data_IF_183805323324
#
_entry.id   IF_183805323324
#
_cell.length_a   1.000
_cell.length_b   1.000
_cell.length_c   1.000
_cell.angle_alpha   90.00
_cell.angle_beta   90.00
_cell.angle_gamma   90.00
#
_symmetry.space_group_name_H-M   'P 1'
#
loop_
_entity.id
_entity.type
_entity.pdbx_description
1 polymer ?
#
# COMPACT_ATOMS: atom_id res chain seq x y z
N UNK A 1 -22.49 -13.03 0.10
CA UNK A 1 -21.88 -12.43 1.52
C UNK A 1 -23.16 -11.20 1.92
N UNK A 2 -23.37 -11.41 3.06
CA UNK A 2 -24.57 -11.00 3.95
C UNK A 2 -24.37 -9.29 4.27
N UNK A 3 -25.02 -8.81 5.05
CA UNK A 3 -24.27 -7.30 5.48
C UNK A 3 -24.15 -7.72 6.71
N UNK A 4 -24.75 -8.38 7.54
CA UNK A 4 -24.23 -8.61 8.52
C UNK A 4 -22.80 -9.86 8.38
N UNK A 5 -22.98 -10.24 7.43
CA UNK A 5 -21.16 -10.98 7.31
C UNK A 5 -20.32 -9.98 7.41
N UNK A 6 -20.51 -9.11 6.34
CA UNK A 6 -19.43 -7.94 6.10
C UNK A 6 -19.37 -6.95 6.89
N UNK A 7 -20.49 -7.29 7.62
CA UNK A 7 -20.46 -6.17 9.26
C UNK A 7 -19.27 -6.92 10.56
N UNK A 8 -19.59 -8.46 10.38
CA UNK A 8 -18.92 -9.28 11.22
C UNK A 8 -17.66 -9.15 10.83
N UNK A 9 -17.09 -9.13 9.66
CA UNK A 9 -15.59 -8.81 8.84
C UNK A 9 -14.88 -7.82 9.10
N UNK A 10 -15.91 -6.57 8.93
CA UNK A 10 -15.20 -5.01 10.28
C UNK A 10 -14.97 -5.24 11.11
N UNK A 11 -16.03 -5.54 11.68
CA UNK A 11 -16.03 -5.69 13.32
C UNK A 11 -14.58 -7.21 13.80
N UNK A 12 -14.51 -7.97 12.79
CA UNK A 12 -13.32 -9.31 12.91
C UNK A 12 -11.99 -8.23 13.05
N UNK A 13 -11.98 -7.71 12.10
CA UNK A 13 -10.92 -6.87 11.13
C UNK A 13 -10.38 -5.74 12.35
N UNK A 14 -11.10 -5.25 13.37
CA UNK A 14 -10.76 -4.40 14.08
C UNK A 14 -9.24 -4.94 14.60
N UNK A 15 -8.42 -3.90 14.82
CA UNK A 15 -7.20 -3.50 15.80
C UNK A 15 -6.18 -4.81 14.79
N UNK A 16 -6.92 -5.76 14.22
CA UNK A 16 -5.63 -6.70 13.47
C UNK A 16 -4.64 -6.12 12.50
N UNK A 17 -3.31 -6.54 12.28
CA UNK A 17 -2.50 -6.34 11.74
C UNK A 17 -3.22 -7.01 10.22
N UNK A 18 -3.52 -6.23 9.08
CA UNK A 18 -3.83 -6.80 8.03
C UNK A 18 -2.41 -7.38 7.06
N UNK A 19 -2.71 -7.65 5.76
CA UNK A 19 -1.46 -6.90 5.14
C UNK A 19 -0.83 -6.03 5.00
N UNK A 20 0.89 -6.08 4.75
CA UNK A 20 1.36 -4.84 4.52
C UNK A 20 1.98 -4.19 5.95
N UNK A 21 0.87 -4.58 7.42
CA UNK A 21 1.24 -3.80 8.22
C UNK A 21 0.27 -2.32 8.28
N UNK A 22 -0.82 -2.59 7.76
CA UNK A 22 -2.42 -2.01 8.07
C UNK A 22 -2.90 -2.79 9.15
N UNK A 23 -3.34 -1.28 9.92
CA UNK A 23 -4.57 -1.88 11.03
C UNK A 23 -5.28 -1.08 10.66
N UNK A 24 -6.50 -1.42 11.16
CA UNK A 24 -7.94 -0.96 11.38
C UNK A 24 -8.77 -0.67 12.38
N UNK A 25 -9.02 0.45 12.65
CA UNK A 25 -9.87 0.70 14.15
C UNK A 25 -10.95 1.74 13.60
N UNK A 26 -12.15 1.77 14.32
CA UNK A 26 -13.81 1.99 14.13
C UNK A 26 -14.39 2.19 12.98
N UNK A 27 -13.68 0.66 12.01
CA UNK A 27 -14.65 0.84 10.80
C UNK A 27 -15.94 0.74 10.99
N UNK A 28 -16.52 1.08 9.97
CA UNK A 28 -17.71 0.79 9.70
C UNK A 28 -18.68 0.61 8.41
N UNK A 29 -19.35 -0.31 8.18
CA UNK A 29 -20.80 -0.04 6.81
C UNK A 29 -21.72 0.20 7.28
N UNK A 30 -22.17 0.79 6.39
CA UNK A 30 -23.89 1.44 6.22
C UNK A 30 -23.95 0.99 4.51
N UNK A 31 -25.49 0.41 4.49
CA UNK A 31 -26.07 0.82 3.63
C UNK A 31 -27.17 1.83 3.54
N UNK A 32 -27.76 2.59 2.61
CA UNK A 32 -28.47 3.61 2.51
C UNK A 32 -29.27 3.81 2.34
N UNK A 33 -29.74 2.11 1.71
CA UNK A 33 -31.18 1.71 0.90
C UNK A 33 -31.33 1.74 -0.76
N UNK A 34 -30.15 2.70 -1.26
CA UNK A 34 -30.02 3.17 -2.57
C UNK A 34 -29.20 2.66 -3.01
N UNK A 35 -28.67 1.10 -3.11
CA UNK A 35 -27.14 0.10 -3.43
C UNK A 35 -26.15 1.41 -3.33
N UNK A 36 -26.01 2.23 -2.26
CA UNK A 36 -24.59 3.02 -1.56
C UNK A 36 -24.23 2.17 -0.74
N UNK A 37 -23.28 1.47 -0.29
CA UNK A 37 -22.59 1.16 0.95
C UNK A 37 -21.54 2.39 1.00
N UNK A 38 -21.12 2.70 2.62
CA UNK A 38 -20.59 3.44 3.04
C UNK A 38 -19.84 3.09 3.84
N UNK A 39 -18.46 3.27 3.97
CA UNK A 39 -17.21 2.27 4.60
C UNK A 39 -16.06 3.57 5.21
N UNK A 40 -16.64 3.88 6.10
CA UNK A 40 -15.65 4.76 7.14
C UNK A 40 -15.26 3.64 8.31
N UNK A 41 -13.91 5.42 9.12
CA UNK A 41 -13.34 4.30 10.05
C UNK A 41 -11.51 4.75 9.47
N UNK A 42 -10.92 4.29 10.95
CA UNK A 42 -9.79 4.56 10.98
C UNK A 42 -8.65 3.83 10.11
N UNK A 43 -8.06 3.86 9.22
CA UNK A 43 -6.63 2.55 8.42
C UNK A 43 -5.49 3.52 9.22
N UNK A 44 -4.80 2.45 9.87
CA UNK A 44 -3.00 2.90 10.25
C UNK A 44 -2.29 2.14 9.48
N UNK A 45 -1.32 2.74 8.46
CA UNK A 45 -0.87 2.05 7.38
C UNK A 45 0.49 2.36 8.21
N UNK A 46 1.47 0.94 8.22
CA UNK A 46 2.85 1.26 8.98
C UNK A 46 4.04 0.68 7.83
N UNK A 47 4.61 1.55 7.46
CA UNK A 47 5.78 1.15 6.47
C UNK A 47 7.11 1.06 7.41
N UNK A 48 7.89 -0.23 6.93
CA UNK A 48 8.80 -0.35 7.93
C UNK A 48 10.34 0.43 7.05
N UNK A 49 11.25 0.50 7.39
CA UNK A 49 12.12 1.77 6.56
C UNK A 49 13.55 0.95 7.09
N UNK A 50 14.20 0.53 6.76
CA UNK A 50 15.34 -0.52 6.66
C UNK A 50 16.62 0.14 6.17
N UNK A 51 17.42 0.75 6.56
CA UNK A 51 18.49 1.53 6.08
C UNK A 51 19.77 0.41 6.25
N UNK A 52 20.06 -0.16 4.47
CA UNK A 52 21.05 -1.00 4.61
C UNK A 52 21.81 -0.36 3.96
N UNK A 53 22.08 0.65 3.73
CA UNK A 53 23.46 1.56 3.23
C UNK A 53 24.69 1.25 3.64
N UNK A 54 25.73 0.76 2.90
CA UNK A 54 26.98 1.02 3.18
C UNK A 54 27.51 1.75 3.96
N UNK A 55 27.43 3.33 3.88
CA UNK A 55 27.48 4.54 4.68
C UNK A 55 26.82 5.05 5.53
N UNK A 56 25.56 4.61 5.71
CA UNK A 56 24.42 4.99 6.22
C UNK A 56 23.69 6.18 5.87
N UNK A 57 22.55 6.32 6.30
CA UNK A 57 21.46 7.46 5.65
C UNK A 57 20.93 8.43 6.32
N UNK A 58 22.40 9.42 6.80
CA UNK A 58 22.26 10.42 7.63
C UNK A 58 21.13 11.49 7.24
N UNK A 59 20.41 11.56 6.30
CA UNK A 59 19.16 12.64 6.33
C UNK A 59 17.65 11.42 6.05
N UNK A 60 17.62 9.97 6.65
CA UNK A 60 17.14 8.91 6.78
C UNK A 60 15.82 9.71 7.23
N UNK A 61 15.64 10.25 8.06
CA UNK A 61 14.15 10.57 9.16
C UNK A 61 14.26 11.98 8.66
N UNK A 62 14.53 12.92 7.80
CA UNK A 62 13.95 13.99 6.61
C UNK A 62 12.87 13.36 6.07
N UNK A 63 13.40 12.53 4.96
CA UNK A 63 12.89 11.38 3.88
C UNK A 63 11.56 10.50 4.33
N UNK A 64 12.07 9.94 5.56
CA UNK A 64 10.68 9.58 5.67
C UNK A 64 9.52 10.22 6.35
N UNK A 65 10.07 11.34 6.80
CA UNK A 65 8.64 12.49 7.34
C UNK A 65 8.10 13.15 5.93
N UNK A 66 8.89 13.20 5.00
CA UNK A 66 8.70 13.76 3.93
C UNK A 66 7.38 13.04 3.02
N UNK A 67 8.10 11.84 3.14
CA UNK A 67 7.13 10.36 2.47
C UNK A 67 5.64 10.38 3.12
N UNK A 68 5.92 10.04 4.59
CA UNK A 68 5.10 10.00 5.34
C UNK A 68 4.13 11.17 5.22
N UNK A 69 4.43 12.61 5.03
CA UNK A 69 3.38 13.26 4.82
C UNK A 69 2.54 13.58 3.40
N UNK A 70 3.38 12.91 2.33
CA UNK A 70 3.33 12.67 1.05
C UNK A 70 1.96 12.01 0.80
N UNK A 71 2.04 10.36 1.20
CA UNK A 71 1.49 9.47 1.65
C UNK A 71 -0.06 9.66 2.23
N UNK A 72 0.50 10.46 3.12
CA UNK A 72 -0.92 10.81 4.01
C UNK A 72 -1.78 11.70 3.17
N UNK A 73 -1.01 12.95 2.74
CA UNK A 73 -1.97 13.89 1.89
C UNK A 73 -2.66 12.55 0.57
N UNK A 74 -1.52 12.53 0.02
CA UNK A 74 -2.46 11.72 -1.25
C UNK A 74 -3.45 10.51 -1.02
N UNK A 75 -3.74 10.31 0.42
CA UNK A 75 -4.82 9.43 0.62
C UNK A 75 -5.92 9.85 1.49
N UNK A 76 -5.59 10.68 1.93
CA UNK A 76 -7.07 11.81 2.76
C UNK A 76 -7.59 13.02 1.46
N UNK A 77 -7.13 13.14 0.50
CA UNK A 77 -7.26 13.85 -0.26
C UNK A 77 -8.87 13.68 -1.18
N UNK A 78 -9.83 12.73 -0.67
CA UNK A 78 -11.46 12.54 -1.24
C UNK A 78 -11.86 12.10 -0.37
N UNK A 79 -12.93 13.04 0.26
CA UNK A 79 -14.52 12.48 0.84
C UNK A 79 -15.01 12.08 -0.21
N UNK A 80 -15.90 10.75 0.00
CA UNK A 80 -17.06 10.60 -1.56
C UNK A 80 -16.60 9.93 -2.48
N UNK A 81 -15.12 9.61 -2.16
CA UNK A 81 -14.46 8.31 -3.53
C UNK A 81 -15.90 7.40 -3.90
N UNK A 82 -16.36 6.94 -4.58
CA UNK A 82 -17.43 6.34 -5.29
C UNK A 82 -16.99 5.39 -5.96
N UNK A 83 -17.13 3.81 -5.60
CA UNK A 83 -16.54 2.28 -6.77
C UNK A 83 -17.48 1.76 -6.85
N UNK A 84 -17.39 0.62 -7.80
CA UNK A 84 -18.60 -0.30 -7.92
C UNK A 84 -17.45 -1.52 -7.34
N UNK A 85 -18.62 -2.00 -6.42
CA UNK A 85 -18.04 -3.52 -6.45
C UNK A 85 -19.14 -4.38 -5.90
N UNK A 86 -18.61 -5.20 -7.16
CA UNK A 86 -19.87 -6.61 -7.14
C UNK A 86 -19.85 -7.37 -5.49
N UNK A 87 -20.74 -7.18 -5.57
CA UNK A 87 -21.43 -8.16 -4.12
C UNK A 87 -23.09 -8.83 -4.75
N UNK A 88 -22.86 -9.62 -3.32
CA UNK A 88 -24.58 -10.12 -3.93
C UNK A 88 -25.43 -8.78 -3.74
N UNK A 89 -26.73 -9.35 -3.88
CA UNK A 89 -28.10 -7.89 -4.64
C UNK A 89 -28.07 -8.50 -2.90
N UNK A 90 -28.64 -7.48 -1.92
CA UNK A 90 -29.30 -6.91 -0.77
C UNK A 90 -31.00 -7.39 -0.82
N UNK A 91 -31.65 -8.04 -0.36
CA UNK A 91 -32.68 -7.76 0.06
C UNK A 91 -33.39 -6.84 0.87
N UNK A 92 -33.75 -5.61 0.93
CA UNK A 92 -34.16 -4.76 2.09
C UNK A 92 -35.07 -5.36 2.75
N UNK A 93 -36.00 -6.11 2.24
CA UNK A 93 -37.26 -6.94 2.68
C UNK A 93 -37.62 -7.98 3.85
N UNK A 94 -36.02 -8.45 3.29
CA UNK A 94 -36.11 -9.78 3.73
C UNK A 94 -34.34 -9.53 4.43
N UNK A 95 -34.04 -8.21 5.13
CA UNK A 95 -32.54 -7.84 5.51
C UNK A 95 -31.36 -8.95 4.96
N UNK A 96 -31.60 -9.83 3.95
CA UNK A 96 -30.47 -10.61 3.40
C UNK A 96 -30.09 -10.73 2.12
N UNK A 97 -28.47 -10.87 1.92
CA UNK A 97 -28.09 -11.06 0.52
C UNK A 97 -29.05 -12.19 -0.32
N UNK A 98 -28.93 -12.29 -1.60
CA UNK A 98 -29.49 -12.99 -2.64
C UNK A 98 -28.41 -13.76 -3.52
N UNK A 99 -28.77 -14.87 -4.18
CA UNK A 99 -27.47 -15.20 -4.76
C UNK A 99 -27.00 -14.55 -5.97
N UNK A 100 -27.86 -13.79 -6.29
CA UNK A 100 -27.96 -12.70 -7.58
C UNK A 100 -26.64 -11.89 -7.31
N UNK A 101 -25.83 -11.27 -8.27
CA UNK A 101 -24.89 -10.57 -8.31
C UNK A 101 -25.22 -9.31 -8.96
N UNK A 102 -25.28 -8.31 -7.65
CA UNK A 102 -25.19 -6.82 -8.12
C UNK A 102 -24.35 -5.89 -8.17
N UNK A 103 -24.33 -4.59 -8.23
CA UNK A 103 -22.99 -3.44 -8.65
C UNK A 103 -23.85 -2.99 -7.55
N UNK A 104 -22.79 -2.78 -6.29
CA UNK A 104 -23.14 -1.23 -5.41
C UNK A 104 -21.91 -0.67 -5.72
N UNK A 105 -22.20 0.82 -5.42
CA UNK A 105 -21.45 1.60 -5.29
C UNK A 105 -20.88 1.87 -4.03
N UNK A 106 -19.52 1.96 -3.45
CA UNK A 106 -19.29 1.97 -2.70
C UNK A 106 -18.39 3.75 -2.11
N UNK A 107 -18.74 4.43 -1.26
CA UNK A 107 -18.02 5.44 -1.09
C UNK A 107 -17.05 5.00 0.19
N UNK A 108 -16.34 5.55 0.14
CA UNK A 108 -15.01 5.54 1.41
C UNK A 108 -14.40 6.46 2.17
N UNK A 109 -15.14 6.56 3.22
CA UNK A 109 -14.70 7.38 4.17
C UNK A 109 -13.90 7.41 5.42
N UNK A 110 -12.82 6.85 4.72
CA UNK A 110 -11.59 5.93 5.74
C UNK A 110 -11.11 7.34 6.20
N UNK A 111 -9.96 7.32 7.18
CA UNK A 111 -9.34 8.56 8.32
C UNK A 111 -7.84 7.89 7.97
N UNK A 112 -7.22 8.19 7.24
CA UNK A 112 -5.28 7.18 6.65
C UNK A 112 -4.48 7.56 7.83
N UNK A 113 -3.76 7.23 8.65
CA UNK A 113 -2.95 7.64 9.46
C UNK A 113 -1.59 6.53 9.64
N UNK A 114 -1.22 7.58 8.75
CA UNK A 114 0.73 6.98 7.72
C UNK A 114 1.83 6.77 8.72
N UNK A 115 2.33 6.00 9.08
CA UNK A 115 3.41 5.74 9.79
C UNK A 115 4.47 5.50 8.85
N UNK A 116 5.86 5.65 9.22
CA UNK A 116 7.37 5.18 8.94
C UNK A 116 8.18 4.95 9.96
N UNK A 117 8.77 3.83 10.40
CA UNK A 117 8.96 2.80 11.29
C UNK A 117 10.31 2.80 10.78
N UNK A 118 11.51 3.56 11.23
CA UNK A 118 13.03 2.78 11.07
C UNK A 118 13.42 1.24 11.99
N UNK A 119 13.53 0.64 11.11
CA UNK A 119 14.09 -0.62 11.67
C UNK A 119 16.05 -1.04 11.70
N UNK A 120 16.81 -1.43 12.54
CA UNK A 120 17.84 -1.78 12.37
C UNK A 120 17.98 -3.36 12.59
N UNK A 121 16.71 -3.98 12.68
CA UNK A 121 16.78 -5.20 12.86
C UNK A 121 16.12 -6.21 12.16
N UNK A 122 16.33 -7.51 11.31
CA UNK A 122 15.01 -8.11 10.64
C UNK A 122 14.13 -8.67 11.50
N UNK A 123 14.88 -8.60 12.74
CA UNK A 123 13.68 -9.57 13.76
C UNK A 123 12.19 -8.15 14.20
N UNK A 124 12.54 -7.11 13.56
CA UNK A 124 11.65 -6.03 13.51
C UNK A 124 10.28 -5.91 12.61
N UNK A 125 10.77 -7.21 11.49
CA UNK A 125 9.92 -7.35 10.48
C UNK A 125 8.98 -8.66 11.09
N UNK A 126 8.17 -8.17 10.70
CA UNK A 126 6.82 -9.55 11.06
C UNK A 126 6.32 -10.29 10.14
N UNK A 127 5.21 -11.19 9.84
CA UNK A 127 4.56 -11.56 9.09
C UNK A 127 4.66 -11.25 7.32
N UNK A 128 3.76 -10.04 7.53
CA UNK A 128 3.79 -9.49 6.25
C UNK A 128 3.83 -7.95 6.17
N UNK A 129 4.76 -7.27 7.17
CA UNK A 129 4.96 -5.68 7.02
C UNK A 129 5.24 -5.30 5.53
N UNK A 130 4.43 -4.32 5.43
CA UNK A 130 5.18 -2.97 4.12
C UNK A 130 6.78 -2.87 4.45
N UNK A 131 8.03 -3.01 3.92
CA UNK A 131 9.34 -2.73 4.19
C UNK A 131 9.39 -2.20 2.57
N UNK A 132 10.48 -0.55 2.82
CA UNK A 132 10.88 -0.14 1.92
C UNK A 132 12.26 -0.18 2.57
N UNK A 133 13.41 -1.35 1.82
CA UNK A 133 14.99 -1.31 1.66
C UNK A 133 15.46 0.54 1.24
N UNK A 134 16.33 1.01 1.83
CA UNK A 134 17.37 1.96 1.58
C UNK A 134 18.35 1.34 1.56
N UNK A 135 18.88 1.45 -0.22
CA UNK A 135 20.23 0.75 -0.57
C UNK A 135 21.17 1.82 -1.26
N UNK A 136 22.62 1.64 -1.27
CA UNK A 136 22.86 1.82 -2.15
C UNK A 136 22.97 2.47 -3.02
N UNK A 137 22.81 1.40 -4.29
CA UNK A 137 22.70 1.63 -5.45
C UNK A 137 21.14 0.23 -6.19
N UNK A 138 20.28 0.41 -7.07
CA UNK A 138 19.99 -0.48 -8.11
C UNK A 138 20.24 -0.09 -9.57
N UNK A 139 20.75 -1.01 -10.18
CA UNK A 139 21.29 -1.11 -11.42
C UNK A 139 19.68 -1.59 -12.16
N UNK A 140 18.75 -1.83 -11.70
CA UNK A 140 17.77 -2.41 -12.84
C UNK A 140 17.66 -1.52 -14.02
N UNK A 141 17.57 -1.80 -15.25
CA UNK A 141 17.25 -0.71 -16.49
C UNK A 141 15.99 -1.31 -16.96
N UNK A 142 14.97 -0.47 -17.38
CA UNK A 142 13.73 -0.59 -17.98
C UNK A 142 14.24 0.92 -18.81
N UNK A 143 14.35 -0.04 -19.94
CA UNK A 143 14.16 1.33 -21.37
C UNK A 143 15.12 2.14 -21.44
N UNK A 144 16.43 1.37 -21.02
CA UNK A 144 17.70 2.30 -20.99
C UNK A 144 18.08 3.20 -19.69
N UNK A 145 17.26 3.52 -18.74
CA UNK A 145 17.20 4.48 -17.31
C UNK A 145 17.33 3.33 -16.40
N UNK A 146 18.27 3.74 -15.61
CA UNK A 146 18.82 2.94 -14.14
C UNK A 146 17.10 3.53 -13.12
N UNK A 147 16.64 2.16 -12.47
CA UNK A 147 15.66 2.73 -11.81
C UNK A 147 16.20 3.42 -10.32
N UNK A 148 15.42 4.44 -9.97
CA UNK A 148 15.77 4.95 -8.63
C UNK A 148 15.20 4.04 -7.47
N UNK A 149 13.94 3.33 -7.77
CA UNK A 149 13.41 2.51 -6.62
C UNK A 149 12.79 1.51 -7.19
N UNK A 150 12.54 0.39 -6.83
CA UNK A 150 11.85 -0.82 -7.32
C UNK A 150 11.26 -1.76 -6.45
N UNK A 151 9.64 -2.06 -6.75
CA UNK A 151 9.02 -2.83 -5.92
C UNK A 151 8.27 -4.04 -5.96
N UNK A 152 8.37 -4.94 -5.21
CA UNK A 152 7.18 -6.33 -5.33
C UNK A 152 6.21 -5.86 -5.62
N UNK A 153 5.04 -5.59 -6.55
CA UNK A 153 3.81 -5.22 -6.47
C UNK A 153 3.19 -5.91 -5.66
N UNK A 154 2.15 -5.45 -4.96
CA UNK A 154 1.14 -5.79 -4.28
C UNK A 154 0.91 -5.85 -2.87
N UNK A 155 2.09 -5.73 -2.14
CA UNK A 155 2.20 -6.15 -1.06
C UNK A 155 3.81 -6.46 -0.58
N UNK A 156 4.33 -6.68 -1.53
CA UNK A 156 5.63 -7.10 -1.42
C UNK A 156 6.97 -5.79 -1.32
N UNK A 157 7.81 -5.95 -0.74
CA UNK A 157 9.35 -5.45 -0.91
C UNK A 157 9.40 -4.15 -1.46
N UNK A 158 9.46 -3.38 -0.96
CA UNK A 158 10.23 -2.28 -1.87
C UNK A 158 12.15 -1.87 -1.43
N UNK A 159 12.68 -1.17 -3.04
CA UNK A 159 13.85 -1.10 -2.34
C UNK A 159 14.06 0.73 -2.88
N UNK A 160 14.77 1.36 -2.27
CA UNK A 160 15.09 2.88 -2.97
C UNK A 160 16.72 3.03 -2.71
N UNK A 161 17.24 3.48 -3.51
CA UNK A 161 18.32 4.23 -3.81
C UNK A 161 18.26 5.37 -3.03
N UNK A 162 19.69 5.39 -1.78
CA UNK A 162 19.63 6.76 -1.32
C UNK A 162 19.45 8.21 -1.51
N UNK A 163 21.23 7.94 -2.44
CA UNK A 163 21.06 9.27 -3.02
C UNK A 163 20.19 9.49 -4.34
N UNK A 164 19.26 8.77 -4.98
CA UNK A 164 18.04 8.84 -5.62
C UNK A 164 16.96 9.70 -5.24
N UNK A 165 16.79 8.96 -3.91
CA UNK A 165 15.91 9.81 -2.77
C UNK A 165 15.60 11.15 -2.09
N UNK A 166 17.05 11.01 -2.28
CA UNK A 166 17.26 12.40 -1.81
C UNK A 166 16.77 13.88 -2.79
N UNK A 167 17.22 13.18 -4.15
CA UNK A 167 17.37 14.27 -5.25
C UNK A 167 15.81 14.10 -5.54
N UNK A 168 14.77 12.86 -5.61
CA UNK A 168 13.27 13.05 -5.73
C UNK A 168 12.72 12.85 -4.46
N UNK A 169 12.15 13.61 -3.76
CA UNK A 169 11.31 13.58 -2.36
C UNK A 169 10.17 12.27 -2.72
N UNK A 170 9.66 12.37 -4.25
CA UNK A 170 8.42 11.44 -4.10
C UNK A 170 8.61 10.04 -4.30
N UNK A 171 9.70 10.11 -4.47
CA UNK A 171 10.14 8.65 -5.11
C UNK A 171 9.68 7.34 -3.62
N UNK A 172 9.79 7.46 -2.95
CA UNK A 172 9.75 7.17 -1.52
C UNK A 172 7.85 6.74 -1.48
N UNK A 173 7.25 7.35 -1.96
CA UNK A 173 5.50 7.72 -2.11
C UNK A 173 5.10 6.62 -3.07
N UNK A 174 5.74 6.78 -4.14
CA UNK A 174 6.31 6.38 -5.51
C UNK A 174 5.72 4.29 -5.79
N UNK A 175 7.06 4.33 -4.67
CA UNK A 175 7.38 2.94 -4.61
C UNK A 175 6.25 2.07 -3.91
N UNK A 176 5.95 2.78 -2.63
CA UNK A 176 4.83 2.67 -1.56
C UNK A 176 3.23 2.01 -2.88
N UNK A 177 3.00 3.22 -3.70
CA UNK A 177 2.09 2.50 -4.11
C UNK A 177 1.92 1.67 -5.01
N UNK A 178 2.98 1.80 -5.62
CA UNK A 178 3.03 -0.12 -6.49
C UNK A 178 2.77 -0.90 -5.38
N UNK A 179 3.33 -1.09 -3.82
CA UNK A 179 3.09 -1.79 -3.06
C UNK A 179 1.13 -2.35 -2.50
N UNK A 180 0.89 -0.94 -2.93
CA UNK A 180 -0.72 -0.94 -2.95
C UNK A 180 -1.41 -1.11 -4.08
N UNK A 181 -0.63 -1.96 -5.68
CA UNK A 181 -0.88 -2.01 -7.19
C UNK A 181 -1.04 -1.36 -7.92
N UNK A 182 -0.60 0.09 -7.06
CA UNK A 182 -1.00 1.14 -9.08
C UNK A 182 0.87 1.08 -9.65
N UNK A 183 0.19 0.43 -10.89
CA UNK A 183 1.57 0.97 -11.68
C UNK A 183 1.90 1.83 -12.16
N UNK A 184 2.55 2.30 -12.95
CA UNK A 184 3.29 3.47 -13.90
C UNK A 184 2.24 3.89 -14.96
N UNK A 185 2.26 4.90 -14.95
CA UNK A 185 2.11 5.55 -15.84
C UNK A 185 2.74 6.05 -16.98
N UNK A 186 2.21 6.01 -18.42
CA UNK A 186 3.78 5.94 -19.17
C UNK A 186 3.54 7.37 -20.26
N UNK A 187 3.73 8.23 -20.78
CA UNK A 187 3.85 8.89 -21.77
C UNK A 187 3.59 10.34 -20.86
N UNK A 188 3.53 11.44 -22.34
CA UNK A 188 3.65 12.99 -21.62
C UNK A 188 2.96 13.34 -20.72
N UNK A 189 1.67 13.22 -20.45
CA UNK A 189 0.41 13.62 -19.94
C UNK A 189 0.52 12.83 -18.76
N UNK A 190 1.16 11.70 -18.33
CA UNK A 190 0.98 11.85 -17.21
C UNK A 190 2.54 12.47 -16.13
N UNK A 191 2.98 13.44 -16.93
CA UNK A 191 4.43 13.85 -15.84
C UNK A 191 4.24 14.54 -14.81
N UNK A 192 3.36 15.04 -14.75
CA UNK A 192 2.45 15.67 -12.81
C UNK A 192 2.16 14.60 -12.15
N UNK A 193 1.99 13.19 -12.41
CA UNK A 193 1.30 12.26 -12.00
C UNK A 193 2.71 11.51 -10.82
N UNK A 194 1.92 11.28 -9.42
CA UNK A 194 3.08 11.00 -8.95
C UNK A 194 3.38 9.50 -8.88
N UNK A 195 2.59 8.28 -9.74
CA UNK A 195 2.92 6.78 -10.45
C UNK A 195 3.70 7.08 -12.03
N UNK A 196 4.04 8.65 -11.88
CA UNK A 196 4.87 8.92 -13.78
C UNK A 196 6.16 8.01 -13.83
N UNK A 197 6.22 6.86 -14.89
CA UNK A 197 7.40 5.70 -14.60
C UNK A 197 8.63 6.51 -14.70
N UNK A 198 9.17 7.84 -14.54
CA UNK A 198 10.30 8.07 -14.13
C UNK A 198 10.26 9.57 -12.83
N UNK A 199 11.21 9.57 -12.22
CA UNK A 199 11.51 10.02 -10.93
C UNK A 199 11.56 11.57 -11.44
N UNK A 200 10.90 12.54 -10.43
CA UNK A 200 10.92 13.98 -10.55
C UNK A 200 10.24 14.40 -9.41
N UNK A 201 10.78 15.90 -9.31
CA UNK A 201 10.21 16.82 -8.20
C UNK A 201 9.38 17.43 -8.44
N UNK A 202 8.44 17.23 -9.44
CA UNK A 202 6.86 17.78 -9.62
C UNK A 202 5.86 16.62 -9.74
N UNK A 203 6.24 15.58 -9.71
CA UNK A 203 5.01 14.28 -9.73
C UNK A 203 4.49 14.13 -8.27
N UNK A 204 3.30 15.34 -8.48
CA UNK A 204 2.34 15.43 -6.94
C UNK A 204 1.31 15.17 -7.19
N UNK A 205 0.28 14.46 -8.37
CA UNK A 205 -1.08 14.05 -8.58
C UNK A 205 -1.36 12.76 -8.40
N UNK A 206 -2.36 12.39 -7.80
CA UNK A 206 -2.65 10.96 -7.61
C UNK A 206 -4.63 11.17 -7.93
N UNK A 207 -5.05 10.49 -9.26
CA UNK A 207 -6.11 10.67 -9.68
C UNK A 207 -7.46 9.75 -8.79
N UNK A 208 -8.82 10.10 -8.87
CA UNK A 208 -9.44 9.19 -8.33
C UNK A 208 -9.31 8.22 -8.58
N UNK A 209 -8.91 7.41 -9.36
CA UNK A 209 -9.45 5.81 -10.21
C UNK A 209 -8.24 5.68 -9.42
N UNK A 210 -7.00 6.03 -9.54
CA UNK A 210 -5.54 5.85 -8.64
C UNK A 210 -6.34 5.41 -6.97
N UNK A 211 -7.12 6.70 -6.54
CA UNK A 211 -7.26 6.13 -5.05
C UNK A 211 -8.07 5.19 -4.60
N UNK A 212 -9.23 4.91 -5.75
CA UNK A 212 -9.78 4.18 -5.54
C UNK A 212 -9.28 2.45 -5.54
N UNK A 213 -8.10 2.09 -6.60
CA UNK A 213 -7.64 1.26 -6.29
C UNK A 213 -6.69 0.57 -5.15
N UNK A 214 -6.05 1.73 -4.65
CA UNK A 214 -5.94 1.78 -3.42
C UNK A 214 -6.70 1.55 -2.36
N UNK A 215 -7.87 2.03 -2.18
CA UNK A 215 -8.75 1.73 -0.93
C UNK A 215 -8.96 0.31 -1.51
N UNK A 216 -9.57 -0.30 -2.54
CA UNK A 216 -10.11 -1.64 -3.09
C UNK A 216 -8.80 -2.51 -1.98
N UNK A 217 -7.83 -1.98 -2.48
CA UNK A 217 -6.75 -3.22 -2.03
C UNK A 217 -6.89 -3.11 -0.64
N UNK A 218 -6.69 -2.30 0.05
CA UNK A 218 -7.06 -2.02 1.43
C UNK A 218 -8.61 -2.97 1.79
N UNK A 219 -9.47 -2.74 1.09
CA UNK A 219 -10.60 -3.53 1.98
C UNK A 219 -10.40 -4.53 1.48
N UNK A 220 -9.84 -5.13 0.36
CA UNK A 220 -9.70 -6.80 -0.19
C UNK A 220 -9.42 -7.76 0.83
N UNK A 221 -8.54 -7.29 1.40
CA UNK A 221 -7.83 -7.84 2.80
C UNK A 221 -8.64 -7.94 3.99
N UNK A 222 -9.80 -6.88 4.18
CA UNK A 222 -10.51 -7.35 5.17
C UNK A 222 -11.49 -8.38 4.77
N UNK A 223 -12.05 -8.34 3.52
CA UNK A 223 -12.30 -9.93 3.16
C UNK A 223 -12.12 -10.89 2.97
N UNK A 224 -10.96 -10.79 2.57
CA UNK A 224 -10.30 -12.21 2.67
C UNK A 224 -9.84 -13.22 3.79
N UNK A 225 -9.96 -12.51 5.13
CA UNK A 225 -9.64 -12.26 6.66
C UNK A 225 -11.01 -13.10 6.90
N UNK A 226 -11.77 -13.39 6.48
CA UNK A 226 -13.19 -13.87 6.71
C UNK A 226 -13.37 -15.64 5.87
N UNK A 227 -13.05 -15.68 4.50
CA UNK A 227 -13.42 -16.25 3.71
C UNK A 227 -12.21 -17.86 3.84
N UNK A 228 -11.35 -17.50 4.88
CA UNK A 228 -10.20 -18.47 5.07
C UNK A 228 -9.27 -18.43 6.68
N UNK A 229 -8.83 -19.49 7.29
CA UNK A 229 -7.83 -19.28 8.39
C UNK A 229 -6.62 -18.02 7.43
N UNK A 230 -6.54 -16.46 7.74
CA UNK A 230 -6.23 -16.12 6.60
C UNK A 230 -4.32 -16.08 7.59
N UNK A 231 -3.99 -17.33 6.56
CA UNK A 231 -2.56 -17.22 6.37
C UNK A 231 -2.52 -16.24 4.87
N UNK A 232 -1.86 -15.62 4.95
CA UNK A 232 -1.42 -14.37 3.75
C UNK A 232 -0.13 -15.25 3.48
N UNK A 233 -0.11 -15.70 1.79
CA UNK A 233 0.55 -16.70 1.64
C UNK A 233 2.19 -16.06 1.54
N UNK A 234 2.47 -15.11 1.67
CA UNK A 234 3.15 -14.01 1.90
C UNK A 234 3.96 -13.78 3.19
N UNK A 235 3.92 -14.10 4.93
CA UNK A 235 4.10 -14.48 5.68
C UNK A 235 5.02 -14.21 6.40
N UNK A 236 6.21 -14.58 5.25
CA UNK A 236 7.36 -14.01 5.45
C UNK A 236 8.29 -13.18 4.50
N UNK A 237 7.49 -11.73 5.39
CA UNK A 237 8.46 -10.39 5.01
C UNK A 237 9.95 -10.48 4.41
N UNK A 238 10.64 -11.34 5.36
CA UNK A 238 12.39 -11.61 6.19
C UNK A 238 12.60 -12.01 4.48
N UNK A 239 11.74 -13.45 4.42
CA UNK A 239 11.99 -14.44 3.20
C UNK A 239 11.65 -13.37 2.02
N UNK A 240 11.06 -12.91 1.68
CA UNK A 240 10.79 -12.55 0.54
C UNK A 240 11.45 -11.04 0.33
N UNK A 241 11.86 -10.22 1.04
CA UNK A 241 13.22 -8.95 0.96
C UNK A 241 14.00 -9.82 1.10
N UNK A 242 14.37 -10.79 1.24
CA UNK A 242 15.77 -11.57 1.17
C UNK A 242 15.83 -11.91 -0.26
N UNK A 243 14.94 -12.25 -1.13
CA UNK A 243 15.14 -13.20 -2.13
C UNK A 243 15.13 -11.55 -3.50
N UNK A 244 14.19 -11.33 -3.05
CA UNK A 244 14.03 -9.64 -3.85
C UNK A 244 15.54 -8.96 -3.78
N UNK A 245 16.21 -8.42 -2.71
CA UNK A 245 17.01 -8.05 -2.59
C UNK A 245 18.61 -8.66 -3.44
N UNK A 246 18.41 -10.00 -3.42
CA UNK A 246 19.56 -10.86 -3.62
C UNK A 246 19.40 -11.44 -5.39
N UNK A 247 17.91 -10.79 -5.75
CA UNK A 247 17.63 -11.24 -7.53
C UNK A 247 18.53 -10.55 -7.98
N UNK A 248 19.64 -11.30 -8.86
CA UNK A 248 20.70 -10.83 -9.47
C UNK A 248 19.72 -9.70 -10.89
N UNK A 249 18.96 -9.93 -11.61
CA UNK A 249 18.42 -9.08 -12.55
C UNK A 249 18.10 -7.24 -12.18
N UNK A 250 17.77 -7.42 -10.48
CA UNK A 250 17.45 -6.15 -9.51
C UNK A 250 18.70 -5.13 -10.05
N UNK A 251 20.18 -5.99 -9.93
CA UNK A 251 21.45 -5.34 -9.45
C UNK A 251 21.06 -4.15 -8.26
N UNK A 252 20.82 -4.97 -7.10
CA UNK A 252 20.50 -4.24 -5.59
C UNK A 252 21.98 -4.37 -5.13
N UNK A 253 22.43 -2.80 -4.81
CA UNK A 253 23.55 -2.99 -4.06
C UNK A 253 23.53 -2.45 -2.75
N UNK A 254 23.29 -3.35 -1.55
CA UNK A 254 23.23 -3.11 -0.09
C UNK A 254 24.74 -3.42 0.71
N UNK A 255 24.57 -3.01 1.94
CA UNK A 255 25.59 -3.54 3.02
C UNK A 255 24.53 -4.63 3.81
N UNK A 256 25.00 -6.03 2.98
CA UNK A 256 24.35 -7.31 3.55
C UNK A 256 24.81 -7.63 4.96
N UNK A 257 25.92 -7.12 5.07
CA UNK A 257 26.35 -7.45 7.05
C UNK A 257 24.51 -6.78 7.74
N UNK A 258 24.28 -5.83 7.26
CA UNK A 258 23.20 -5.09 7.95
C UNK A 258 21.93 -6.10 7.80
N UNK A 259 22.02 -6.32 7.06
CA UNK A 259 21.26 -7.35 6.58
C UNK A 259 21.14 -9.28 6.82
N UNK A 260 22.27 -9.53 7.91
CA UNK A 260 22.26 -10.93 8.53
C UNK A 260 21.72 -10.61 9.78
#
# INVERSE_FOLDING_TARGET
MKLTELSSIISFAQQKKLSGGITCNHLKIQDNGSRMLTVSGDVTITLKVFDLTTKGANQLHRLMNSTRSIISEKLNGGSGLTGSVFLHKFDPNKKKFTNDSDIYTVAYNLNYIVKLEQITMLSQLSGNDFVLAVVDAISYKTDGAVSGGLTVFGGGPSSISYDTWRRYPYLGAHEFFHALKLSDLKGKTATKNLMYEYAGTGHMEVTNDQRLIMNRYIIRNLDEMYSSPYSNPNLNTVANLRIFLNKIKNGIKYNKSKFR
#
